data_IF_940170895079
#
_entry.id   IF_940170895079
#
_cell.length_a   1.000
_cell.length_b   1.000
_cell.length_c   1.000
_cell.angle_alpha   90.00
_cell.angle_beta   90.00
_cell.angle_gamma   90.00
#
_symmetry.space_group_name_H-M   'P 1'
#
loop_
_entity.id
_entity.type
_entity.pdbx_description
1 polymer ?
#
# COMPACT_ATOMS: atom_id res chain seq x y z
N UNK A 1 -2.31 29.55 -32.72
CA UNK A 1 -3.53 28.50 -32.62
C UNK A 1 -3.28 27.66 -31.86
N UNK A 2 -2.27 26.52 -31.91
CA UNK A 2 -1.92 25.38 -31.33
C UNK A 2 -1.40 25.65 -30.20
N UNK A 3 -0.82 26.76 -29.80
CA UNK A 3 -0.17 26.71 -28.63
C UNK A 3 -1.11 27.69 -27.49
N UNK A 4 -2.67 28.05 -27.16
CA UNK A 4 -2.96 28.05 -26.25
C UNK A 4 -3.54 26.97 -26.06
N UNK A 5 -4.26 25.83 -26.93
CA UNK A 5 -4.45 24.42 -26.22
C UNK A 5 -3.98 24.29 -25.39
N UNK A 6 -2.55 23.72 -25.54
CA UNK A 6 -1.70 23.29 -24.12
C UNK A 6 -1.76 23.57 -22.97
N UNK A 7 -1.58 24.83 -22.96
CA UNK A 7 -1.82 25.52 -21.62
C UNK A 7 -3.43 25.19 -20.96
N UNK A 8 -4.54 25.52 -21.43
CA UNK A 8 -5.89 25.04 -20.95
C UNK A 8 -5.66 23.50 -20.21
N UNK A 9 -4.96 22.44 -21.05
CA UNK A 9 -4.97 21.15 -20.92
C UNK A 9 -4.09 20.88 -19.48
N UNK A 10 -2.83 21.64 -19.25
CA UNK A 10 -2.16 21.66 -17.79
C UNK A 10 -3.24 22.52 -16.58
N UNK A 11 -3.65 22.85 -16.90
CA UNK A 11 -4.08 23.36 -15.93
C UNK A 11 -5.67 22.47 -14.86
N UNK A 12 -6.11 22.16 -15.96
CA UNK A 12 -7.08 20.78 -15.62
C UNK A 12 -7.06 19.66 -14.94
N UNK A 13 -5.33 19.25 -14.90
CA UNK A 13 -4.62 18.37 -13.82
C UNK A 13 -4.36 18.60 -12.60
N UNK A 14 -4.31 19.94 -12.10
CA UNK A 14 -3.64 20.61 -11.10
C UNK A 14 -5.04 20.81 -10.18
N UNK A 15 -6.17 20.67 -10.56
CA UNK A 15 -7.51 21.10 -9.90
C UNK A 15 -8.47 19.58 -9.02
N UNK A 16 -7.73 18.40 -9.75
CA UNK A 16 -8.39 17.32 -9.12
C UNK A 16 -7.73 16.81 -7.84
N UNK A 17 -6.46 17.38 -7.91
CA UNK A 17 -5.83 16.92 -6.34
C UNK A 17 -6.07 17.62 -5.46
N UNK A 18 -6.41 19.05 -5.60
CA UNK A 18 -6.74 19.94 -4.55
C UNK A 18 -8.56 19.64 -4.32
N UNK A 19 -9.42 19.21 -4.31
CA UNK A 19 -10.34 18.40 -4.48
C UNK A 19 -10.82 17.37 -3.22
N UNK A 20 -9.80 15.98 -3.28
CA UNK A 20 -9.63 15.04 -2.49
C UNK A 20 -9.46 16.04 -1.10
N UNK A 21 -7.77 16.71 -0.95
CA UNK A 21 -7.52 17.16 0.35
C UNK A 21 -8.66 17.87 0.86
N UNK A 22 -9.48 18.31 0.98
CA UNK A 22 -10.45 19.27 1.41
C UNK A 22 -11.77 18.19 2.30
N UNK A 23 -11.53 16.74 1.97
CA UNK A 23 -12.47 16.27 2.68
C UNK A 23 -11.83 15.78 3.68
N UNK A 24 -10.27 14.79 3.84
CA UNK A 24 -9.85 14.04 5.06
C UNK A 24 -9.59 15.87 6.08
N UNK A 25 -9.38 16.98 5.84
CA UNK A 25 -9.44 17.63 6.86
C UNK A 25 -10.52 18.38 7.29
N UNK A 26 -11.42 18.14 6.85
CA UNK A 26 -13.09 18.03 7.26
C UNK A 26 -13.41 16.93 8.40
N UNK A 27 -12.84 15.66 7.68
CA UNK A 27 -12.97 14.70 8.51
C UNK A 27 -12.17 15.10 10.05
N UNK A 28 -10.92 15.19 9.77
CA UNK A 28 -10.39 15.22 10.96
C UNK A 28 -11.14 16.50 12.20
N UNK A 29 -11.44 17.78 11.52
CA UNK A 29 -11.87 18.99 12.32
C UNK A 29 -13.48 17.92 12.50
N UNK A 30 -13.91 17.31 12.47
CA UNK A 30 -15.67 16.52 12.25
C UNK A 30 -14.68 15.08 14.00
N UNK A 31 -13.61 14.92 13.75
CA UNK A 31 -13.24 13.96 15.13
C UNK A 31 -13.13 14.82 16.04
N UNK A 32 -12.08 16.11 16.34
CA UNK A 32 -11.75 17.12 16.85
C UNK A 32 -12.82 17.01 17.67
N UNK A 33 -13.84 17.89 17.25
CA UNK A 33 -15.28 18.37 17.76
C UNK A 33 -15.88 17.02 18.09
N UNK A 34 -16.19 15.55 17.77
CA UNK A 34 -16.56 14.89 18.70
C UNK A 34 -15.74 14.21 20.11
N UNK A 35 -14.31 14.54 19.93
CA UNK A 35 -13.47 13.99 21.11
C UNK A 35 -13.82 15.11 22.26
N UNK A 36 -13.86 16.35 21.47
CA UNK A 36 -14.20 17.36 22.84
C UNK A 36 -15.63 17.00 23.03
N UNK A 37 -16.75 16.75 22.79
CA UNK A 37 -18.10 16.24 23.04
C UNK A 37 -18.14 15.02 24.02
N UNK A 38 -16.89 13.84 24.41
CA UNK A 38 -16.99 12.63 24.75
C UNK A 38 -17.49 12.13 24.10
N UNK A 39 -17.52 11.97 22.76
CA UNK A 39 -18.21 10.98 21.50
C UNK A 39 -16.83 10.21 21.05
N UNK A 40 -16.73 9.71 22.16
CA UNK A 40 -15.13 8.95 21.91
C UNK A 40 -15.29 7.74 20.19
N UNK A 41 -16.33 6.79 20.07
CA UNK A 41 -16.93 5.82 19.46
C UNK A 41 -17.17 6.52 18.19
N UNK A 42 -17.90 7.38 18.35
CA UNK A 42 -17.80 8.28 17.17
C UNK A 42 -16.90 8.84 16.54
N UNK A 43 -16.10 9.70 17.21
CA UNK A 43 -14.36 9.80 16.49
C UNK A 43 -13.77 9.31 16.35
N UNK A 44 -13.79 7.68 17.09
CA UNK A 44 -12.79 6.59 16.20
C UNK A 44 -13.34 6.32 14.95
N UNK A 45 -14.29 6.30 14.31
CA UNK A 45 -15.14 5.76 13.02
C UNK A 45 -14.70 6.89 12.06
N UNK A 46 -14.84 7.80 12.25
CA UNK A 46 -14.32 9.34 11.30
C UNK A 46 -12.96 8.98 10.99
N UNK A 47 -11.94 8.46 12.64
CA UNK A 47 -11.04 8.57 12.31
C UNK A 47 -9.92 7.47 11.31
N UNK A 48 -10.84 6.14 11.68
CA UNK A 48 -10.60 5.25 10.22
C UNK A 48 -10.53 5.43 9.07
N UNK A 49 -11.92 6.55 8.92
CA UNK A 49 -11.91 6.97 7.51
C UNK A 49 -11.29 7.82 7.24
N UNK A 50 -10.03 8.60 7.98
CA UNK A 50 -9.30 9.06 7.50
C UNK A 50 -8.03 8.70 7.48
N UNK A 51 -7.64 7.17 8.37
CA UNK A 51 -6.76 6.83 8.19
C UNK A 51 -7.20 5.59 6.46
N UNK A 52 -8.10 5.68 6.32
CA UNK A 52 -8.26 5.14 5.13
C UNK A 52 -7.99 5.78 3.77
N UNK A 53 -8.34 6.97 4.03
CA UNK A 53 -8.04 7.97 2.69
C UNK A 53 -6.81 8.06 2.62
N UNK A 54 -5.76 8.16 3.68
CA UNK A 54 -4.46 8.33 3.57
C UNK A 54 -3.82 6.66 3.11
N UNK A 55 -4.39 6.01 3.55
CA UNK A 55 -3.34 4.30 3.50
C UNK A 55 -3.79 4.85 1.60
N UNK A 56 -4.95 4.71 1.02
CA UNK A 56 -5.40 4.03 -0.40
C UNK A 56 -4.56 5.59 -0.85
N UNK A 57 -3.99 6.87 -0.52
CA UNK A 57 -3.21 7.56 -0.99
C UNK A 57 -1.95 7.77 -0.99
N UNK A 58 -1.24 7.27 -0.12
CA UNK A 58 0.10 6.94 -0.15
C UNK A 58 0.60 6.07 -1.04
N UNK A 59 1.85 6.01 -1.47
CA UNK A 59 2.43 5.22 -2.65
C UNK A 59 3.03 3.90 -1.53
N UNK A 60 2.40 2.60 -2.51
CA UNK A 60 2.23 1.44 -2.54
C UNK A 60 3.85 1.14 -1.87
N UNK A 61 4.36 0.79 -0.97
CA UNK A 61 5.75 0.30 -0.26
C UNK A 61 6.03 -1.06 0.22
N UNK A 62 7.22 -1.94 0.56
CA UNK A 62 7.08 -3.27 1.02
C UNK A 62 8.39 -3.05 1.66
N UNK A 63 8.37 -2.43 3.32
CA UNK A 63 9.24 -2.15 4.19
C UNK A 63 10.16 -3.63 4.57
N UNK A 64 9.15 -4.72 4.71
CA UNK A 64 9.37 -6.02 4.84
C UNK A 64 9.32 -6.84 3.76
N UNK A 65 10.52 -7.44 3.32
CA UNK A 65 10.93 -8.43 2.36
C UNK A 65 12.12 -9.12 2.58
N UNK A 66 12.17 -10.66 2.76
CA UNK A 66 13.25 -11.44 3.04
C UNK A 66 12.92 -13.21 3.14
N UNK A 67 13.89 -13.58 2.47
CA UNK A 67 13.82 -14.90 2.75
C UNK A 67 13.96 -15.86 3.96
N UNK A 68 12.67 -16.45 4.29
CA UNK A 68 12.49 -17.21 5.73
C UNK A 68 12.76 -18.53 5.64
N UNK A 69 12.74 -19.49 6.64
CA UNK A 69 13.66 -20.62 6.64
C UNK A 69 12.56 -21.51 5.88
N UNK A 70 11.06 -21.39 6.36
CA UNK A 70 9.95 -22.27 5.99
C UNK A 70 8.51 -21.48 5.59
N UNK A 71 7.65 -21.76 5.04
CA UNK A 71 6.33 -21.48 4.83
C UNK A 71 6.00 -20.47 6.26
N UNK A 72 5.64 -18.86 6.09
CA UNK A 72 4.75 -18.29 7.60
C UNK A 72 3.84 -18.69 7.60
N UNK A 73 3.13 -18.85 9.55
CA UNK A 73 2.27 -19.58 9.84
C UNK A 73 1.51 -18.28 9.86
N UNK A 74 1.54 -17.04 9.61
CA UNK A 74 1.05 -16.02 9.92
C UNK A 74 1.52 -14.41 9.65
N UNK A 75 0.61 -13.82 9.97
CA UNK A 75 1.39 -11.98 9.49
C UNK A 75 1.93 -12.11 10.74
N UNK A 76 3.47 -11.53 10.24
CA UNK A 76 4.45 -11.00 11.54
C UNK A 76 5.18 -12.81 12.28
N UNK A 77 4.79 -13.68 12.02
CA UNK A 77 5.12 -14.82 12.40
C UNK A 77 5.84 -15.51 11.59
N UNK A 78 7.15 -15.57 11.40
CA UNK A 78 8.16 -15.76 10.60
C UNK A 78 9.81 -15.89 11.14
N UNK A 79 10.29 -16.81 10.61
CA UNK A 79 12.07 -17.12 10.76
C UNK A 79 12.05 -16.48 9.81
N UNK A 80 13.42 -15.11 9.92
CA UNK A 80 13.99 -14.50 8.84
C UNK A 80 15.68 -15.86 8.36
N UNK A 81 16.01 -15.91 7.83
CA UNK A 81 16.72 -16.93 6.87
C UNK A 81 18.33 -15.79 7.14
N UNK A 82 18.81 -16.71 7.79
CA UNK A 82 20.55 -16.21 7.83
C UNK A 82 21.16 -15.72 6.58
N UNK A 83 21.16 -16.31 5.64
CA UNK A 83 21.95 -16.62 4.65
C UNK A 83 20.72 -16.59 2.90
N UNK A 84 21.38 -16.10 2.23
CA UNK A 84 20.70 -15.94 1.02
C UNK A 84 21.60 -17.23 -0.24
N UNK A 85 22.09 -17.98 0.61
CA UNK A 85 22.37 -19.44 -0.08
C UNK A 85 21.58 -20.43 -0.05
N UNK A 86 21.17 -20.88 -1.62
CA UNK A 86 20.44 -22.00 -1.70
C UNK A 86 20.77 -23.36 -2.29
N UNK A 87 20.99 -24.74 -1.34
CA UNK A 87 21.00 -25.94 -2.76
C UNK A 87 20.18 -25.69 -3.67
N UNK A 88 20.75 -26.91 -4.87
CA UNK A 88 19.48 -26.86 -5.75
C UNK A 88 18.69 -28.05 -5.38
N UNK A 89 17.10 -27.46 -5.83
CA UNK A 89 16.20 -28.68 -5.84
C UNK A 89 15.61 -28.20 -3.86
N UNK A 90 16.08 -26.71 -3.36
CA UNK A 90 15.38 -26.52 -2.47
C UNK A 90 14.52 -25.27 -2.60
N UNK A 91 13.28 -25.04 -1.83
CA UNK A 91 12.32 -24.30 -1.86
C UNK A 91 12.72 -23.07 -1.22
N UNK A 92 12.46 -21.93 -2.38
CA UNK A 92 12.51 -20.63 -1.50
C UNK A 92 11.54 -19.72 -0.96
N UNK A 93 11.24 -20.06 -0.10
CA UNK A 93 10.07 -19.03 0.91
C UNK A 93 10.55 -17.61 1.15
N UNK A 94 9.65 -16.64 0.50
CA UNK A 94 9.96 -15.20 0.61
C UNK A 94 8.94 -14.79 1.83
N UNK A 95 8.65 -13.87 2.91
CA UNK A 95 7.76 -13.01 3.47
C UNK A 95 8.17 -11.57 2.63
N UNK A 96 6.64 -11.23 3.32
CA UNK A 96 6.33 -9.73 2.25
C UNK A 96 5.29 -9.10 3.18
N UNK A 97 5.58 -7.68 3.59
CA UNK A 97 4.38 -7.23 3.91
C UNK A 97 4.37 -5.81 3.48
N UNK A 98 3.13 -5.65 2.26
CA UNK A 98 3.10 -4.90 2.04
C UNK A 98 2.05 -3.46 2.27
N UNK A 99 2.62 -2.43 2.02
CA UNK A 99 1.70 -1.11 3.08
C UNK A 99 1.15 -0.09 1.85
N UNK A 100 -0.22 0.32 2.08
CA UNK A 100 -0.83 1.75 1.33
C UNK A 100 -1.32 0.48 0.28
N UNK A 101 -1.68 -0.48 -0.30
CA UNK A 101 -1.71 -1.38 -1.04
C UNK A 101 -3.48 -0.69 -0.61
N UNK A 102 -4.12 -0.28 -2.25
CA UNK A 102 -5.42 0.05 -1.96
C UNK A 102 -6.54 -0.67 -1.62
N UNK A 103 -7.41 -0.24 -0.73
CA UNK A 103 -8.53 -1.01 -0.12
C UNK A 103 -9.88 -0.48 -1.06
N UNK A 104 -10.90 -0.87 -1.52
CA UNK A 104 -11.80 -0.70 -1.79
C UNK A 104 -12.87 -1.05 -0.95
N UNK A 105 -13.72 0.00 -0.46
CA UNK A 105 -14.56 -0.04 0.24
C UNK A 105 -16.19 -0.12 -0.38
N UNK A 106 -16.97 -1.59 -0.37
CA UNK A 106 -18.44 -1.39 -1.25
C UNK A 106 -19.23 -1.46 0.52
N UNK A 107 -20.05 -0.66 0.67
CA UNK A 107 -20.99 -1.00 1.91
C UNK A 107 -20.16 -0.75 3.34
N UNK A 108 -20.31 -2.25 3.65
CA UNK A 108 -19.23 -2.79 4.55
C UNK A 108 -18.32 -3.93 4.28
N UNK A 109 -18.37 -3.45 3.14
CA UNK A 109 -17.50 -4.82 2.47
C UNK A 109 -15.79 -4.07 2.04
N UNK A 110 -14.96 -4.71 2.70
CA UNK A 110 -13.69 -4.33 1.93
C UNK A 110 -12.77 -5.13 1.12
N UNK A 111 -12.47 -4.76 0.17
CA UNK A 111 -11.82 -5.30 -1.08
C UNK A 111 -10.35 -4.83 -1.47
N UNK A 112 -9.39 -6.35 -0.90
CA UNK A 112 -7.87 -5.71 -1.18
C UNK A 112 -7.86 -7.24 -2.49
N UNK A 113 -7.05 -6.53 -3.27
CA UNK A 113 -6.34 -7.59 -4.51
C UNK A 113 -4.78 -6.86 -4.71
N UNK A 114 -4.18 -7.94 -4.79
CA UNK A 114 -2.42 -7.82 -4.59
C UNK A 114 -2.30 -8.68 -5.95
N UNK A 115 -1.65 -8.27 -6.66
CA UNK A 115 -0.44 -8.77 -8.00
C UNK A 115 0.96 -8.99 -7.53
N UNK A 116 1.67 -10.31 -7.45
CA UNK A 116 2.66 -10.18 -7.15
C UNK A 116 3.67 -10.84 -8.37
N UNK A 117 4.36 -10.23 -8.86
CA UNK A 117 5.62 -11.17 -9.74
C UNK A 117 6.66 -11.41 -9.18
N UNK A 118 7.83 -12.23 -9.61
CA UNK A 118 8.97 -12.27 -9.02
C UNK A 118 9.81 -12.32 -10.19
N UNK A 119 11.38 -12.30 -10.04
CA UNK A 119 12.36 -12.44 -10.68
C UNK A 119 13.63 -12.95 -10.01
N UNK A 120 14.48 -13.71 -9.85
CA UNK A 120 15.35 -14.49 -9.39
C UNK A 120 16.53 -14.62 -9.72
N UNK A 121 18.13 -13.70 -9.34
CA UNK A 121 18.68 -13.49 -9.71
C UNK A 121 20.01 -14.05 -9.10
N UNK A 122 21.19 -14.54 -9.72
CA UNK A 122 22.41 -15.27 -8.80
C UNK A 122 23.27 -13.95 -8.62
N UNK A 123 24.38 -14.20 -7.78
CA UNK A 123 25.15 -13.40 -7.31
C UNK A 123 25.58 -12.37 -8.31
N UNK A 124 25.46 -12.99 -9.26
CA UNK A 124 26.23 -12.63 -10.93
C UNK A 124 25.77 -11.95 -11.53
N UNK A 125 24.45 -11.77 -11.52
CA UNK A 125 22.91 -11.04 -12.08
C UNK A 125 22.35 -11.97 -13.30
N UNK A 126 22.89 -13.29 -13.38
CA UNK A 126 22.21 -14.16 -14.15
C UNK A 126 20.77 -14.87 -13.99
N UNK A 127 19.51 -14.75 -15.22
CA UNK A 127 18.32 -14.69 -14.51
C UNK A 127 18.50 -16.47 -14.26
N UNK A 128 17.67 -16.64 -13.32
CA UNK A 128 17.00 -18.31 -12.92
C UNK A 128 16.39 -18.52 -12.86
N UNK A 129 15.02 -17.73 -13.01
CA UNK A 129 13.63 -18.33 -13.37
C UNK A 129 12.66 -17.23 -12.55
N UNK A 130 11.51 -17.30 -12.81
CA UNK A 130 10.06 -16.07 -12.44
C UNK A 130 9.44 -15.84 -13.38
N UNK A 131 8.41 -14.97 -12.68
CA UNK A 131 7.35 -14.34 -13.72
C UNK A 131 7.90 -13.40 -14.13
N UNK A 132 8.42 -12.88 -15.32
CA UNK A 132 9.07 -11.85 -15.79
C UNK A 132 7.85 -10.95 -16.29
N UNK A 133 7.83 -10.01 -15.92
CA UNK A 133 6.61 -8.68 -16.44
C UNK A 133 6.92 -8.52 -17.88
#
# INVERSE_FOLDING_TARGET
MKRIFFVVFTLSLFFVALAFAQDEVKLLEEAISLIEAGKIDEAQRVLEDVRLALWNRAPMVCPVYCFVEKEPESFGVYRKRVSSTFVAGETMYVYAEPKNYTILKEGDIYHVFLTVSYAVYDKDGNYLGGEDP
#
